data_IF_203031501120
#
_entry.id   IF_203031501120
#
_cell.length_a   1.000
_cell.length_b   1.000
_cell.length_c   1.000
_cell.angle_alpha   90.00
_cell.angle_beta   90.00
_cell.angle_gamma   90.00
#
_symmetry.space_group_name_H-M   'P 1'
#
loop_
_entity.id
_entity.type
_entity.pdbx_description
1 polymer ?
#
# COMPACT_ATOMS: atom_id res chain seq x y z
N UNK A 1 19.10 -24.89 -2.95
CA UNK A 1 17.76 -24.72 -4.41
C UNK A 1 18.69 -23.97 -5.09
N UNK A 2 18.89 -23.71 -6.69
CA UNK A 2 19.56 -22.90 -7.68
C UNK A 2 18.69 -21.31 -7.19
N UNK A 3 19.00 -20.52 -7.47
CA UNK A 3 18.58 -18.95 -7.88
C UNK A 3 17.21 -19.07 -8.91
N UNK A 4 17.12 -20.10 -9.92
CA UNK A 4 16.28 -19.80 -10.62
C UNK A 4 14.87 -20.42 -9.85
N UNK A 5 15.04 -21.38 -9.36
CA UNK A 5 14.18 -22.11 -8.47
C UNK A 5 13.33 -21.30 -7.18
N UNK A 6 13.91 -20.23 -6.51
CA UNK A 6 13.72 -19.28 -5.75
C UNK A 6 13.00 -18.31 -6.73
N UNK A 7 13.30 -17.75 -7.84
CA UNK A 7 12.54 -16.88 -8.31
C UNK A 7 11.29 -17.54 -9.03
N UNK A 8 11.36 -18.42 -9.45
CA UNK A 8 9.99 -19.36 -9.58
C UNK A 8 9.03 -19.65 -8.39
N UNK A 9 9.17 -19.71 -7.69
CA UNK A 9 8.71 -19.87 -6.07
C UNK A 9 8.31 -18.37 -6.00
N UNK A 10 8.85 -17.31 -5.87
CA UNK A 10 8.86 -16.01 -5.37
C UNK A 10 7.77 -15.65 -5.98
N UNK A 11 7.65 -15.47 -7.54
CA UNK A 11 7.25 -15.11 -8.44
C UNK A 11 5.44 -16.10 -8.79
N UNK A 12 5.31 -17.31 -8.32
CA UNK A 12 4.14 -17.70 -8.48
C UNK A 12 3.52 -18.09 -7.50
N UNK A 13 4.27 -18.08 -5.96
CA UNK A 13 4.06 -17.36 -4.48
C UNK A 13 3.20 -15.88 -4.70
N UNK A 14 3.76 -15.44 -5.38
CA UNK A 14 3.10 -13.61 -5.40
C UNK A 14 1.98 -13.40 -6.43
N UNK A 15 2.00 -14.16 -7.44
CA UNK A 15 0.69 -14.62 -8.32
C UNK A 15 -0.46 -15.11 -7.78
N UNK A 16 -0.30 -16.13 -6.82
CA UNK A 16 -0.94 -17.44 -6.20
C UNK A 16 -1.84 -16.45 -5.02
N UNK A 17 -0.91 -15.77 -4.43
CA UNK A 17 -0.89 -15.11 -3.37
C UNK A 17 -1.91 -13.75 -3.57
N UNK A 18 -1.46 -12.92 -4.16
CA UNK A 18 -2.66 -11.98 -5.01
C UNK A 18 -3.85 -12.41 -5.60
N UNK A 19 -4.06 -13.76 -6.37
CA UNK A 19 -5.26 -13.96 -6.89
C UNK A 19 -6.26 -14.24 -6.04
N UNK A 20 -5.66 -15.15 -4.78
CA UNK A 20 -6.37 -16.27 -3.67
C UNK A 20 -7.27 -14.97 -2.97
N UNK A 21 -6.04 -13.65 -2.62
CA UNK A 21 -6.69 -12.54 -1.64
C UNK A 21 -7.43 -11.79 -2.18
N UNK A 22 -7.88 -11.97 -4.02
CA UNK A 22 -8.94 -10.86 -4.24
C UNK A 22 -10.19 -11.62 -4.03
N UNK A 23 -10.12 -13.23 -4.01
CA UNK A 23 -11.29 -14.42 -4.03
C UNK A 23 -11.48 -14.02 -2.43
N UNK A 24 -10.60 -14.02 -1.59
CA UNK A 24 -10.82 -14.34 0.04
C UNK A 24 -11.75 -12.99 0.31
N UNK A 25 -11.45 -11.73 -0.23
CA UNK A 25 -11.63 -10.69 -0.07
C UNK A 25 -13.59 -10.77 -0.47
N UNK A 26 -13.70 -10.96 -1.55
CA UNK A 26 -15.16 -11.18 -2.28
C UNK A 26 -15.99 -12.11 -1.79
N UNK A 27 -15.43 -13.34 -1.10
CA UNK A 27 -16.00 -14.24 -0.08
C UNK A 27 -16.45 -13.41 0.90
N UNK A 28 -15.59 -12.90 2.04
CA UNK A 28 -15.82 -12.42 3.64
C UNK A 28 -16.83 -11.03 3.22
N UNK A 29 -16.92 -10.17 1.29
CA UNK A 29 -17.84 -9.33 1.85
C UNK A 29 -19.14 -10.24 1.27
N UNK A 30 -19.63 -11.04 1.09
CA UNK A 30 -20.73 -11.80 0.73
C UNK A 30 -21.15 -12.09 2.34
N UNK A 31 -20.27 -13.18 3.20
CA UNK A 31 -20.51 -13.60 4.25
C UNK A 31 -20.93 -11.92 5.54
N UNK A 32 -19.72 -10.89 5.31
CA UNK A 32 -20.33 -10.20 6.13
C UNK A 32 -22.23 -9.35 6.03
N UNK A 33 -22.37 -9.44 4.73
CA UNK A 33 -23.59 -9.07 4.25
C UNK A 33 -25.10 -9.80 4.88
N UNK A 34 -24.76 -11.45 4.76
CA UNK A 34 -25.03 -12.18 5.33
C UNK A 34 -25.34 -12.04 6.90
N UNK A 35 -24.32 -11.74 7.76
CA UNK A 35 -24.23 -11.13 9.18
C UNK A 35 -24.55 -9.86 9.39
N UNK A 36 -24.96 -9.50 8.11
CA UNK A 36 -25.96 -8.03 8.18
C UNK A 36 -25.05 -7.26 9.07
N UNK A 37 -23.66 -6.85 8.44
CA UNK A 37 -22.39 -5.80 8.88
C UNK A 37 -23.02 -4.67 8.16
N UNK A 38 -22.31 -3.43 8.79
CA UNK A 38 -22.72 -2.47 7.96
C UNK A 38 -21.51 -2.44 6.74
N UNK A 39 -21.47 -1.35 5.74
CA UNK A 39 -20.94 -1.28 4.78
C UNK A 39 -19.30 -0.65 5.59
N UNK A 40 -19.11 0.66 6.26
CA UNK A 40 -17.99 0.74 6.80
C UNK A 40 -17.10 -0.48 7.29
N UNK A 41 -17.99 -1.42 8.13
CA UNK A 41 -17.47 -3.19 8.88
C UNK A 41 -17.01 -3.79 7.86
N UNK A 42 -18.03 -4.17 6.95
CA UNK A 42 -17.42 -4.59 5.24
C UNK A 42 -16.15 -4.35 4.77
N UNK A 43 -16.02 -2.89 4.69
CA UNK A 43 -14.79 -2.08 4.13
C UNK A 43 -13.67 -2.91 5.01
N UNK A 44 -13.90 -2.55 6.62
CA UNK A 44 -12.49 -3.58 7.19
C UNK A 44 -12.59 -4.73 7.10
N UNK A 45 -13.42 -5.35 6.92
CA UNK A 45 -13.04 -6.64 6.51
C UNK A 45 -12.52 -7.14 5.40
N UNK A 46 -13.19 -5.96 4.32
CA UNK A 46 -12.03 -6.57 2.94
C UNK A 46 -10.61 -5.49 3.16
N UNK A 47 -10.09 -4.77 3.70
CA UNK A 47 -9.21 -4.18 4.25
C UNK A 47 -8.43 -5.30 4.27
N UNK A 48 -8.76 -5.99 5.84
CA UNK A 48 -7.73 -6.93 6.45
C UNK A 48 -7.49 -8.45 5.45
N UNK A 49 -9.06 -8.73 4.92
CA UNK A 49 -8.35 -9.94 3.44
C UNK A 49 -7.72 -9.46 2.83
N UNK A 50 -7.53 -7.96 1.86
CA UNK A 50 -6.79 -7.59 0.92
C UNK A 50 -5.02 -7.32 1.96
N UNK A 51 -4.94 -6.88 3.06
CA UNK A 51 -4.36 -6.85 3.54
C UNK A 51 -3.03 -8.39 4.12
N UNK A 52 -4.10 -9.66 4.04
CA UNK A 52 -3.29 -10.97 4.20
C UNK A 52 -2.12 -11.04 3.87
N UNK A 53 -1.96 -10.87 2.57
CA UNK A 53 -0.03 -11.26 1.89
C UNK A 53 0.50 -10.48 2.60
N UNK A 54 -0.19 -9.33 3.05
CA UNK A 54 1.14 -8.65 3.70
C UNK A 54 1.39 -8.73 5.07
N UNK A 55 0.26 -9.15 6.12
CA UNK A 55 0.25 -9.46 7.17
C UNK A 55 0.97 -11.15 7.61
N UNK A 56 0.81 -12.07 6.49
CA UNK A 56 1.31 -12.90 6.51
C UNK A 56 3.12 -13.08 6.25
N UNK A 57 3.58 -12.36 4.75
CA UNK A 57 4.94 -11.72 4.67
C UNK A 57 5.53 -11.56 6.10
N UNK A 58 4.79 -10.70 6.72
CA UNK A 58 5.43 -9.48 7.76
C UNK A 58 5.48 -10.52 8.94
N UNK A 59 4.56 -11.46 9.59
CA UNK A 59 4.71 -12.16 10.82
C UNK A 59 5.89 -13.38 10.36
N UNK A 60 5.58 -13.63 9.17
CA UNK A 60 6.47 -14.81 8.55
C UNK A 60 7.96 -14.53 8.79
N UNK A 61 8.28 -13.61 8.02
CA UNK A 61 9.89 -12.91 8.50
C UNK A 61 9.78 -12.80 10.25
N UNK A 62 8.85 -12.24 10.64
CA UNK A 62 9.47 -12.22 12.45
C UNK A 62 9.10 -13.31 12.86
N UNK A 63 8.65 -14.29 12.82
CA UNK A 63 8.52 -15.82 12.98
C UNK A 63 10.21 -16.39 12.81
N UNK A 64 10.88 -16.04 11.79
CA UNK A 64 12.04 -16.87 11.09
C UNK A 64 13.09 -15.87 11.90
N UNK A 65 12.55 -14.62 12.84
CA UNK A 65 13.95 -14.08 13.32
C UNK A 65 14.51 -12.54 12.61
N UNK A 66 13.57 -12.61 11.45
CA UNK A 66 14.21 -12.02 10.11
C UNK A 66 13.65 -10.34 10.04
N UNK A 67 13.90 -10.01 11.96
CA UNK A 67 13.23 -8.71 12.43
C UNK A 67 13.24 -7.43 11.44
N UNK A 68 14.41 -7.15 10.97
CA UNK A 68 14.36 -6.10 9.66
C UNK A 68 13.12 -6.24 8.62
N UNK A 69 13.48 -7.41 8.11
CA UNK A 69 12.37 -8.02 7.32
C UNK A 69 11.28 -7.46 7.81
N UNK A 70 10.66 -8.37 8.63
CA UNK A 70 9.13 -7.93 9.08
C UNK A 70 8.53 -6.49 9.54
N UNK A 71 9.56 -6.07 10.44
CA UNK A 71 9.20 -4.65 10.19
C UNK A 71 9.00 -4.00 8.98
N UNK A 72 9.84 -4.05 8.45
CA UNK A 72 9.94 -3.36 6.83
C UNK A 72 9.22 -3.76 6.30
N UNK A 73 8.55 -5.14 6.05
CA UNK A 73 7.07 -5.06 5.23
C UNK A 73 5.95 -4.41 5.46
N UNK A 74 5.82 -4.42 7.05
CA UNK A 74 4.90 -3.57 7.90
C UNK A 74 5.04 -2.19 7.42
N UNK A 75 5.92 -1.50 7.82
CA UNK A 75 6.25 -0.33 7.91
C UNK A 75 6.10 0.75 6.37
N UNK A 76 6.94 -0.58 5.40
CA UNK A 76 7.12 0.03 4.35
C UNK A 76 5.86 0.16 3.56
N UNK A 77 5.03 -0.74 2.96
CA UNK A 77 3.94 -1.41 2.84
C UNK A 77 2.71 0.47 3.31
N UNK A 78 2.99 0.47 4.42
CA UNK A 78 1.99 1.74 4.98
C UNK A 78 2.39 3.19 4.34
N UNK A 79 3.92 3.25 3.76
CA UNK A 79 4.44 4.56 2.83
C UNK A 79 4.00 4.32 1.88
N UNK A 80 3.95 3.04 1.61
CA UNK A 80 3.52 2.80 -0.16
C UNK A 80 2.14 2.85 -0.13
N UNK A 81 1.33 2.50 0.75
CA UNK A 81 -0.24 2.32 1.14
C UNK A 81 -0.29 4.10 0.82
N UNK A 82 -0.37 5.33 1.32
CA UNK A 82 -0.43 6.54 1.19
C UNK A 82 0.07 7.07 0.02
N UNK A 83 1.18 6.76 -0.67
CA UNK A 83 1.53 7.18 -2.21
C UNK A 83 0.61 6.32 -2.71
N UNK A 84 0.32 5.14 -3.27
CA UNK A 84 -0.39 4.52 -3.79
C UNK A 84 -1.64 4.34 -4.03
N UNK A 85 -2.27 4.37 -2.41
CA UNK A 85 -4.05 4.61 -2.57
C UNK A 85 -4.26 5.70 -2.79
N UNK A 86 -3.69 6.83 -2.16
CA UNK A 86 -4.26 8.27 -1.65
C UNK A 86 -3.58 9.19 -2.84
N UNK A 87 -2.15 8.91 -2.99
CA UNK A 87 -1.53 9.90 -4.30
C UNK A 87 -1.64 9.31 -5.26
N UNK A 88 -2.06 7.83 -6.09
CA UNK A 88 -1.85 7.63 -7.51
C UNK A 88 -3.28 7.81 -7.45
N UNK A 89 -3.90 7.13 -6.70
CA UNK A 89 -5.58 7.66 -6.27
C UNK A 89 -6.14 9.03 -6.97
N UNK A 90 -5.50 10.38 -6.38
CA UNK A 90 -5.90 11.22 -6.54
C UNK A 90 -5.31 12.04 -7.39
N UNK A 91 -4.11 11.44 -8.21
CA UNK A 91 -3.48 11.88 -9.30
C UNK A 91 -4.80 11.06 -10.24
N UNK A 92 -5.08 9.48 -10.49
CA UNK A 92 -6.13 8.94 -11.40
C UNK A 92 -7.20 9.44 -11.27
N UNK A 93 -7.56 9.62 -10.18
CA UNK A 93 -9.46 10.34 -9.99
C UNK A 93 -9.20 11.62 -10.64
N UNK A 94 -8.45 12.73 -10.41
CA UNK A 94 -8.09 13.93 -11.21
C UNK A 94 -8.54 15.02 -9.39
N UNK A 95 -9.70 14.51 -8.76
CA UNK A 95 -9.90 14.91 -7.38
C UNK A 95 -10.86 13.71 -7.08
N UNK A 96 -10.62 13.77 -5.67
CA UNK A 96 -10.75 13.02 -4.77
C UNK A 96 -11.54 13.69 -3.66
N UNK A 97 -12.99 13.75 -3.49
CA UNK A 97 -13.64 14.78 -2.45
C UNK A 97 -13.79 14.15 -0.90
N UNK A 98 -13.33 14.64 -0.47
CA UNK A 98 -13.66 14.07 1.06
C UNK A 98 -14.33 14.64 2.15
N UNK A 99 -14.88 13.66 3.32
CA UNK A 99 -15.80 14.69 4.19
C UNK A 99 -15.14 14.78 5.14
N UNK A 100 -14.66 16.35 5.81
CA UNK A 100 -14.18 16.51 7.11
C UNK A 100 -14.25 15.92 8.18
N UNK A 101 -15.66 15.30 8.26
CA UNK A 101 -15.98 14.49 9.74
C UNK A 101 -15.10 12.75 9.20
N UNK A 102 -14.79 12.46 8.26
CA UNK A 102 -13.98 10.95 7.85
C UNK A 102 -12.67 11.08 7.87
N UNK A 103 -12.30 12.45 7.95
CA UNK A 103 -10.57 12.73 7.59
C UNK A 103 -10.50 13.03 9.28
N UNK A 104 -11.42 13.82 9.81
CA UNK A 104 -10.96 13.66 11.53
C UNK A 104 -11.20 12.45 12.20
N UNK A 105 -11.98 11.80 12.06
CA UNK A 105 -12.28 10.23 12.43
C UNK A 105 -11.31 9.13 12.26
N UNK A 106 -10.93 8.75 10.71
CA UNK A 106 -10.07 7.90 10.59
C UNK A 106 -8.79 8.42 10.45
N UNK A 107 -8.50 9.52 10.61
CA UNK A 107 -7.09 10.76 10.40
C UNK A 107 -7.17 10.95 11.90
N UNK A 108 -7.81 10.63 12.88
CA UNK A 108 -7.21 10.47 14.35
C UNK A 108 -6.07 9.49 14.73
N UNK A 109 -7.20 8.63 13.73
CA UNK A 109 -6.66 7.45 14.44
C UNK A 109 -5.12 6.55 13.26
N UNK A 110 -5.01 7.37 11.97
CA UNK A 110 -4.36 6.83 11.69
C UNK A 110 -2.70 7.44 12.32
N UNK A 111 -2.51 8.72 12.49
CA UNK A 111 -2.00 9.65 13.55
C UNK A 111 -1.54 9.24 14.61
N UNK A 112 -2.52 8.42 15.31
CA UNK A 112 -2.43 7.94 16.58
C UNK A 112 -1.41 6.54 16.40
N UNK A 113 -2.33 5.71 16.00
CA UNK A 113 -1.31 4.33 15.10
C UNK A 113 0.05 4.96 14.38
N UNK A 114 0.43 5.71 13.54
CA UNK A 114 1.41 6.16 13.19
C UNK A 114 2.43 6.54 14.15
N UNK A 115 1.93 7.46 15.21
CA UNK A 115 3.14 7.65 16.44
C UNK A 115 3.45 7.11 17.32
N UNK A 116 2.58 5.65 17.79
CA UNK A 116 2.95 4.47 18.24
C UNK A 116 3.92 3.63 17.63
N UNK A 117 3.83 3.59 16.66
CA UNK A 117 4.68 2.68 15.92
C UNK A 117 6.12 3.47 16.13
N UNK A 118 5.99 4.38 15.56
CA UNK A 118 7.15 5.33 15.71
C UNK A 118 7.72 5.00 17.26
N UNK A 119 6.94 5.08 18.05
CA UNK A 119 7.58 4.91 19.36
C UNK A 119 8.05 3.70 19.43
N UNK A 120 7.65 2.90 18.84
CA UNK A 120 7.59 1.12 19.17
C UNK A 120 9.20 0.94 18.70
N UNK A 121 9.12 1.61 17.23
CA UNK A 121 10.19 1.25 16.54
C UNK A 121 11.75 1.61 17.05
N UNK A 122 11.37 3.03 17.74
CA UNK A 122 11.91 3.84 17.96
C UNK A 122 13.10 3.25 19.61
N UNK A 123 12.11 2.12 20.25
CA UNK A 123 11.93 1.75 21.30
C UNK A 123 11.96 2.05 22.68
N UNK A 124 11.25 3.10 22.31
CA UNK A 124 10.76 4.05 23.75
C UNK A 124 9.62 3.63 24.11
N UNK A 125 9.15 2.37 23.93
CA UNK A 125 8.03 1.46 24.25
C UNK A 125 7.98 0.23 23.61
N UNK A 126 7.91 -0.41 24.57
CA UNK A 126 7.24 -2.46 24.12
C UNK A 126 6.67 -2.51 23.39
N UNK A 127 6.67 -3.48 22.34
CA UNK A 127 5.61 -4.09 21.75
C UNK A 127 4.03 -4.62 22.68
N UNK A 128 4.26 -4.96 23.36
CA UNK A 128 2.93 -5.35 24.39
C UNK A 128 2.28 -4.00 24.41
N UNK A 129 3.01 -2.71 25.31
CA UNK A 129 2.49 -1.44 25.47
C UNK A 129 1.81 -1.11 24.01
N UNK A 130 2.86 -0.46 22.99
CA UNK A 130 2.62 -0.39 21.41
C UNK A 130 1.03 -1.01 21.13
N UNK A 131 0.74 -2.45 21.61
CA UNK A 131 -0.29 -3.01 21.24
C UNK A 131 -1.66 -2.86 21.70
N UNK A 132 -1.42 -2.21 23.33
CA UNK A 132 -2.55 -2.15 24.03
C UNK A 132 -2.87 -0.63 23.72
N UNK A 133 -1.92 0.11 23.62
CA UNK A 133 -2.04 2.15 23.04
C UNK A 133 -2.82 1.85 21.65
N UNK A 134 -2.48 1.13 21.05
CA UNK A 134 -3.16 1.08 19.49
C UNK A 134 -4.07 0.01 19.47
N UNK A 135 -4.54 -0.88 19.79
CA UNK A 135 -5.66 -1.59 20.65
C UNK A 135 -6.47 -0.52 20.85
N UNK A 136 -6.52 0.13 22.30
CA UNK A 136 -7.17 1.05 22.92
C UNK A 136 -8.33 1.93 22.40
N UNK A 137 -7.03 2.27 21.01
CA UNK A 137 -8.18 3.07 19.96
C UNK A 137 -8.80 2.47 19.20
N UNK A 138 -8.23 1.67 18.28
CA UNK A 138 -8.87 0.50 17.45
C UNK A 138 -9.96 0.10 17.53
N UNK A 139 -10.03 -0.26 18.71
CA UNK A 139 -11.44 -1.34 19.42
C UNK A 139 -12.46 -0.69 19.20
N UNK A 140 -12.30 0.63 20.27
CA UNK A 140 -13.53 1.45 20.14
C UNK A 140 -13.77 1.84 18.61
N UNK A 141 -13.07 1.96 17.43
CA UNK A 141 -13.03 3.05 16.71
C UNK A 141 -14.18 1.81 15.52
N UNK A 142 -13.51 0.23 15.61
CA UNK A 142 -14.27 -0.48 15.21
C UNK A 142 -15.60 -1.12 15.47
N UNK A 143 -16.29 -0.29 16.69
CA UNK A 143 -17.38 -0.22 17.65
C UNK A 143 -17.81 0.64 16.84
N UNK A 144 -17.77 1.47 16.60
CA UNK A 144 -18.06 2.97 16.26
C UNK A 144 -18.78 2.59 14.56
N UNK A 145 -17.87 2.38 13.66
CA UNK A 145 -17.79 2.40 12.37
C UNK A 145 -19.18 0.81 12.32
N UNK A 146 -19.45 0.06 13.23
CA UNK A 146 -20.33 -1.42 13.15
C UNK A 146 -21.68 -1.22 14.13
N UNK A 147 -21.39 0.56 14.27
CA UNK A 147 -22.57 0.54 15.12
C UNK A 147 -23.73 1.31 14.10
N UNK A 148 -25.14 0.89 13.79
CA UNK A 148 -26.08 1.55 12.93
C UNK A 148 -26.08 3.05 13.93
N UNK A 149 -26.67 3.67 12.68
CA UNK A 149 -27.06 5.18 13.71
C UNK A 149 -27.50 5.14 14.51
N UNK A 150 -28.55 4.94 14.97
CA UNK A 150 -29.54 4.73 16.61
C UNK A 150 -28.91 4.21 17.36
N UNK A 151 -28.09 3.11 17.27
CA UNK A 151 -26.94 2.77 18.00
C UNK A 151 -25.90 3.68 17.96
N UNK A 152 -24.96 4.40 17.28
CA UNK A 152 -24.45 5.68 17.44
C UNK A 152 -25.11 6.59 18.95
N UNK A 153 -26.28 6.74 18.63
CA UNK A 153 -27.09 7.68 19.47
C UNK A 153 -27.59 6.95 20.88
N UNK A 154 -27.01 5.91 20.74
CA UNK A 154 -27.50 5.40 22.05
C UNK A 154 -26.51 5.39 22.79
N UNK A 155 -25.00 5.36 22.94
CA UNK A 155 -23.84 5.65 22.83
C UNK A 155 -23.95 6.62 24.23
N UNK A 156 -22.94 6.14 25.52
CA UNK A 156 -22.98 6.72 26.92
C UNK A 156 -22.13 8.38 26.56
N UNK A 157 -22.24 9.23 25.34
CA UNK A 157 -21.52 10.20 24.65
C UNK A 157 -22.63 11.45 24.77
N UNK A 158 -21.81 12.75 25.22
CA UNK A 158 -22.37 13.87 24.56
C UNK A 158 -22.99 13.56 23.44
N UNK A 159 -24.60 14.32 23.34
CA UNK A 159 -25.27 14.27 22.40
C UNK A 159 -24.56 14.88 21.00
N UNK A 160 -23.79 15.98 20.98
CA UNK A 160 -23.11 16.31 19.88
C UNK A 160 -22.38 15.58 19.30
N UNK A 161 -21.12 14.81 19.99
CA UNK A 161 -20.34 13.88 19.44
C UNK A 161 -21.02 12.72 19.10
N UNK A 162 -22.07 11.94 19.45
CA UNK A 162 -22.73 10.82 19.02
C UNK A 162 -23.32 11.65 17.88
N UNK A 163 -23.90 12.60 17.21
CA UNK A 163 -24.52 12.96 16.50
C UNK A 163 -23.47 13.50 15.06
N UNK A 164 -22.31 13.76 15.76
CA UNK A 164 -20.85 14.14 14.69
C UNK A 164 -20.57 12.55 14.41
N UNK A 165 -20.15 11.60 15.29
CA UNK A 165 -20.07 10.20 14.70
C UNK A 165 -20.80 9.46 13.76
N UNK A 166 -22.50 9.81 14.39
CA UNK A 166 -23.10 9.39 12.99
C UNK A 166 -23.20 9.96 11.27
N UNK A 167 -23.00 11.28 11.81
CA UNK A 167 -22.51 11.77 10.13
C UNK A 167 -21.54 11.34 9.43
N UNK A 168 -20.46 11.14 10.26
CA UNK A 168 -18.97 10.51 10.15
C UNK A 168 -19.06 9.29 9.15
N UNK A 169 -19.88 8.65 9.96
CA UNK A 169 -19.94 6.83 9.72
C UNK A 169 -20.70 7.05 8.56
N UNK A 170 -22.23 8.15 8.32
CA UNK A 170 -22.80 7.54 7.53
C UNK A 170 -22.32 8.31 6.21
N UNK A 171 -21.49 9.63 6.36
CA UNK A 171 -20.91 9.89 5.24
C UNK A 171 -20.26 9.08 4.41
N UNK A 172 -19.64 8.02 5.60
CA UNK A 172 -18.70 6.94 4.97
C UNK A 172 -19.36 5.78 4.16
N UNK A 173 -20.23 5.28 5.15
CA UNK A 173 -21.59 3.87 4.28
C UNK A 173 -22.23 4.43 3.18
N UNK A 174 -22.87 5.87 3.30
CA UNK A 174 -23.18 5.93 1.85
C UNK A 174 -22.23 6.13 0.35
N UNK A 175 -21.09 6.61 0.31
CA UNK A 175 -19.68 6.16 -0.37
C UNK A 175 -19.54 4.69 -1.25
N UNK A 176 -19.99 3.61 0.34
CA UNK A 176 -19.44 2.31 0.27
C UNK A 176 -21.06 1.75 -0.32
N UNK A 177 -22.15 1.84 0.21
CA UNK A 177 -23.71 1.48 -0.43
C UNK A 177 -23.58 0.99 -1.80
N UNK A 178 -22.47 2.18 -2.48
CA UNK A 178 -23.22 1.88 -4.42
C UNK A 178 -22.11 0.96 -4.78
N UNK A 179 -21.06 0.43 -3.89
CA UNK A 179 -20.63 -0.71 -4.39
C UNK A 179 -20.29 -2.06 -4.33
N UNK A 180 -20.95 -1.86 -2.76
CA UNK A 180 -21.29 -3.81 -2.66
C UNK A 180 -22.38 -3.99 -2.92
N UNK A 181 -22.98 -4.27 -4.16
CA UNK A 181 -24.14 -5.34 -4.51
C UNK A 181 -23.89 -6.85 -4.18
N UNK A 182 -23.65 -7.12 -3.21
CA UNK A 182 -23.46 -8.51 -3.26
C UNK A 182 -24.53 -9.47 -3.26
N UNK A 183 -24.31 -10.56 -3.38
CA UNK A 183 -25.72 -11.53 -2.81
C UNK A 183 -25.13 -12.19 -1.99
N UNK A 184 -26.31 -12.21 -0.77
CA UNK A 184 -26.01 -12.70 0.82
C UNK A 184 -25.56 -13.99 0.39
N UNK A 185 -24.60 -14.10 0.98
CA UNK A 185 -23.20 -15.49 0.89
C UNK A 185 -23.92 -16.68 1.57
N UNK A 186 -23.16 -17.75 1.09
CA UNK A 186 -23.85 -19.27 1.31
C UNK A 186 -22.42 -19.91 2.33
N UNK A 187 -23.16 -21.15 3.43
CA UNK A 187 -21.92 -21.23 3.47
C UNK A 187 -20.49 -21.76 2.60
N UNK A 188 -21.00 -22.26 1.73
CA UNK A 188 -19.45 -22.36 0.54
C UNK A 188 -18.60 -21.18 0.64
N UNK A 189 -19.57 -20.12 0.61
CA UNK A 189 -18.68 -19.09 0.49
C UNK A 189 -17.44 -18.70 2.00
N UNK A 190 -18.44 -19.19 2.77
CA UNK A 190 -17.27 -19.67 4.02
C UNK A 190 -16.02 -20.66 3.99
N UNK A 191 -16.90 -21.71 3.61
CA UNK A 191 -15.58 -22.82 3.31
C UNK A 191 -14.48 -22.09 2.26
N UNK A 192 -14.47 -21.77 1.01
CA UNK A 192 -13.85 -20.90 0.13
C UNK A 192 -13.00 -19.77 0.75
N UNK A 193 -13.38 -18.97 1.70
CA UNK A 193 -12.31 -18.57 2.20
C UNK A 193 -11.77 -18.64 3.34
N UNK A 194 -12.06 -19.83 3.92
CA UNK A 194 -11.15 -20.50 5.31
C UNK A 194 -9.68 -21.18 4.11
N UNK A 195 -10.51 -21.45 2.73
CA UNK A 195 -9.22 -22.27 1.99
C UNK A 195 -8.60 -21.35 1.46
N UNK A 196 -8.65 -20.03 0.62
CA UNK A 196 -8.63 -18.91 -0.07
C UNK A 196 -7.60 -18.50 1.48
N UNK A 197 -7.94 -18.16 2.80
CA UNK A 197 -7.05 -18.00 3.60
C UNK A 197 -6.03 -18.60 3.85
N UNK A 198 -6.03 -19.56 3.44
CA UNK A 198 -4.78 -20.98 4.08
C UNK A 198 -3.98 -20.52 2.86
N UNK A 199 -4.21 -20.63 1.32
CA UNK A 199 -3.31 -20.73 0.68
C UNK A 199 -2.85 -19.01 0.28
N UNK A 200 -3.22 -17.95 1.03
CA UNK A 200 -2.65 -17.05 0.71
C UNK A 200 -1.66 -17.10 1.88
N UNK A 201 -1.82 -17.63 3.05
CA UNK A 201 -0.86 -18.14 3.97
C UNK A 201 0.32 -18.66 3.21
N UNK A 202 -0.09 -19.93 2.50
CA UNK A 202 0.91 -20.85 2.09
C UNK A 202 1.95 -20.15 1.01
N UNK A 203 1.40 -19.03 0.28
CA UNK A 203 1.91 -18.81 -0.96
C UNK A 203 2.53 -17.29 -0.67
N UNK A 204 1.94 -16.45 0.74
CA UNK A 204 2.51 -15.40 1.02
C UNK A 204 4.03 -15.79 2.10
N UNK A 205 3.83 -17.09 2.37
CA UNK A 205 5.04 -17.46 2.94
C UNK A 205 6.33 -18.39 1.98
N UNK A 206 5.64 -18.83 1.18
CA UNK A 206 6.74 -19.18 0.10
C UNK A 206 7.23 -17.83 -0.56
N UNK A 207 6.74 -16.93 -1.01
CA UNK A 207 6.99 -15.95 -1.59
C UNK A 207 7.89 -14.71 -0.63
N UNK A 208 7.55 -14.58 0.97
CA UNK A 208 8.33 -13.98 1.74
C UNK A 208 10.09 -15.00 1.61
N UNK A 209 9.74 -16.44 1.97
CA UNK A 209 11.43 -17.04 2.02
C UNK A 209 12.02 -17.13 0.89
N UNK A 210 11.31 -16.83 -0.40
CA UNK A 210 12.17 -16.76 -2.01
C UNK A 210 12.49 -15.17 -2.10
N UNK A 211 11.88 -13.98 -1.51
CA UNK A 211 12.43 -12.71 -1.43
C UNK A 211 13.52 -12.72 -0.72
N UNK A 212 13.65 -13.47 0.41
CA UNK A 212 14.47 -12.78 1.43
C UNK A 212 15.67 -13.83 0.94
N UNK A 213 15.67 -14.82 0.53
CA UNK A 213 16.68 -15.97 0.10
C UNK A 213 17.25 -14.92 -1.37
N UNK A 214 16.28 -14.58 -2.24
CA UNK A 214 17.05 -13.83 -2.95
C UNK A 214 17.74 -12.77 -2.57
N UNK A 215 17.36 -12.22 -2.02
CA UNK A 215 17.56 -11.05 -1.51
C UNK A 215 19.17 -11.14 -0.39
N UNK A 216 19.51 -11.68 0.27
CA UNK A 216 20.45 -12.48 0.72
C UNK A 216 21.55 -12.76 -0.47
N UNK A 217 21.40 -13.49 -1.22
CA UNK A 217 22.09 -14.02 -2.43
C UNK A 217 22.62 -12.44 -3.10
N UNK A 218 21.58 -11.85 -3.56
CA UNK A 218 22.23 -11.15 -4.41
C UNK A 218 22.66 -9.47 -3.37
N UNK A 219 23.05 -9.68 -2.03
CA UNK A 219 23.42 -8.52 -1.40
C UNK A 219 22.75 -7.71 -1.18
N UNK A 220 21.14 -7.57 -1.42
CA UNK A 220 20.35 -6.71 -1.32
C UNK A 220 19.74 -6.61 0.11
N UNK A 221 19.82 -5.65 0.82
CA UNK A 221 19.45 -5.66 2.56
C UNK A 221 18.28 -5.82 2.56
N UNK A 222 17.64 -6.00 3.71
CA UNK A 222 16.82 -7.13 4.52
C UNK A 222 15.59 -5.86 4.70
N UNK A 223 16.56 -4.84 5.43
CA UNK A 223 15.36 -3.46 5.38
C UNK A 223 14.60 -3.20 3.70
N UNK A 224 15.38 -3.49 2.12
CA UNK A 224 15.36 -2.86 1.01
C UNK A 224 14.39 -4.50 0.78
N UNK A 225 14.47 -5.82 0.89
CA UNK A 225 13.86 -6.35 0.79
C UNK A 225 12.17 -6.63 1.38
N UNK A 226 11.98 -6.18 2.39
CA UNK A 226 11.20 -6.17 3.05
C UNK A 226 10.57 -4.60 2.97
N UNK A 227 10.75 -3.69 3.01
CA UNK A 227 10.22 -2.15 3.16
C UNK A 227 10.04 -1.84 1.66
N UNK A 228 10.23 -2.50 0.87
CA UNK A 228 10.51 -1.89 -0.78
C UNK A 228 9.97 -2.89 -1.73
N UNK A 229 10.53 -3.75 -1.28
CA UNK A 229 10.23 -5.44 -2.34
C UNK A 229 8.83 -5.67 -2.08
N UNK A 230 8.97 -6.72 -1.05
CA UNK A 230 8.02 -6.95 -0.40
C UNK A 230 6.56 -6.42 -0.26
N UNK A 231 7.13 -5.31 0.49
CA UNK A 231 6.01 -4.28 0.35
C UNK A 231 5.27 -3.60 -0.38
N UNK A 232 5.53 -2.96 -1.52
CA UNK A 232 5.54 -2.77 -2.92
C UNK A 232 3.99 -3.66 -3.40
N UNK A 233 4.40 -5.29 -3.24
CA UNK A 233 4.54 -6.52 -4.20
C UNK A 233 2.66 -7.12 -3.41
N UNK A 234 3.20 -6.97 -1.83
CA UNK A 234 1.87 -7.48 -1.00
C UNK A 234 0.51 -6.28 -1.14
N UNK A 235 0.98 -4.90 -1.47
CA UNK A 235 0.20 -4.12 -1.28
C UNK A 235 -0.85 -3.60 -2.50
N UNK A 236 -0.46 -4.06 -3.25
CA UNK A 236 -1.08 -4.41 -5.01
C UNK A 236 -2.24 -4.41 -4.88
N UNK A 237 -2.84 -5.43 -4.02
CA UNK A 237 -4.28 -5.69 -4.50
C UNK A 237 -5.32 -3.95 -3.75
N UNK A 238 -4.66 -3.66 -2.26
CA UNK A 238 -5.09 -2.72 -1.66
C UNK A 238 -5.01 -0.93 -2.99
N UNK A 239 -3.77 -1.01 -3.89
CA UNK A 239 -3.59 -0.11 -4.66
C UNK A 239 -4.60 -0.09 -5.98
N UNK A 240 -4.90 -1.30 -6.29
CA UNK A 240 -5.84 -1.63 -7.44
C UNK A 240 -7.54 -0.76 -6.93
N UNK A 241 -7.67 -2.02 -5.33
CA UNK A 241 -9.24 -1.64 -5.00
C UNK A 241 -9.08 0.27 -4.76
N UNK A 242 -8.49 0.71 -4.25
CA UNK A 242 -8.77 2.58 -3.84
C UNK A 242 -8.42 3.03 -5.47
N UNK A 243 -7.42 3.02 -6.12
CA UNK A 243 -7.55 3.57 -7.48
C UNK A 243 -8.72 3.35 -7.94
N UNK A 244 -9.96 2.22 -7.94
CA UNK A 244 -11.09 1.68 -8.57
C UNK A 244 -12.03 2.54 -7.97
N UNK A 245 -11.91 2.54 -6.30
CA UNK A 245 -12.82 3.36 -5.97
C UNK A 245 -12.37 5.43 -5.94
N UNK A 246 -11.69 5.53 -6.27
CA UNK A 246 -11.25 6.69 -6.26
C UNK A 246 -11.51 7.37 -7.47
N UNK A 247 -11.73 6.63 -8.51
CA UNK A 247 -12.14 6.84 -10.29
C UNK A 247 -13.86 6.97 -10.05
N UNK A 248 -14.19 6.16 -9.08
CA UNK A 248 -15.48 6.43 -8.90
C UNK A 248 -16.01 7.76 -8.16
N UNK A 249 -15.07 8.08 -7.54
CA UNK A 249 -15.18 9.39 -6.86
C UNK A 249 -15.67 9.06 -5.21
N UNK A 250 -15.60 7.35 -4.49
CA UNK A 250 -15.65 7.18 -3.27
C UNK A 250 -14.47 7.35 -2.43
N UNK A 251 -14.37 9.09 -2.26
CA UNK A 251 -13.20 9.27 -1.77
C UNK A 251 -12.90 9.10 0.37
N UNK A 252 -14.36 9.21 0.80
CA UNK A 252 -14.66 8.76 1.97
C UNK A 252 -13.72 6.99 2.06
N UNK A 253 -14.41 6.16 1.46
CA UNK A 253 -13.76 4.77 1.02
C UNK A 253 -12.65 4.83 0.68
N UNK A 254 -11.81 5.51 -0.25
CA UNK A 254 -10.31 5.19 -0.55
C UNK A 254 -9.51 5.98 0.61
N UNK A 255 -10.06 6.82 1.78
CA UNK A 255 -9.21 7.25 2.68
C UNK A 255 -9.16 6.47 4.05
N UNK A 256 -10.43 5.77 3.98
CA UNK A 256 -10.81 4.87 5.45
C UNK A 256 -9.99 3.28 4.58
N UNK A 257 -9.98 2.69 3.57
CA UNK A 257 -9.31 1.75 2.94
C UNK A 257 -7.73 2.21 3.07
N UNK A 258 -7.24 2.85 2.94
CA UNK A 258 -5.72 3.53 3.26
C UNK A 258 -5.45 3.39 4.47
N UNK A 259 -5.97 4.08 5.26
CA UNK A 259 -6.22 4.27 7.10
C UNK A 259 -6.26 3.20 7.95
N UNK A 260 -7.05 2.39 7.53
CA UNK A 260 -7.24 0.81 8.06
C UNK A 260 -7.01 -0.17 7.58
N UNK A 261 -6.23 -0.39 6.27
CA UNK A 261 -5.23 -1.24 6.04
C UNK A 261 -3.56 -0.88 6.64
N UNK A 262 -3.26 0.47 6.99
CA UNK A 262 -2.25 0.31 7.68
C UNK A 262 -2.26 0.61 9.10
N UNK A 263 -3.58 0.63 9.86
CA UNK A 263 -4.01 0.15 10.83
C UNK A 263 -3.39 -0.50 11.54
N UNK A 264 -4.45 -1.98 10.59
CA UNK A 264 -4.21 -3.00 10.41
C UNK A 264 -2.76 -3.87 10.35
N UNK A 265 -2.08 -3.23 9.35
CA UNK A 265 -0.39 -3.83 9.14
C UNK A 265 0.42 -3.80 10.48
N UNK A 266 0.24 -1.98 11.15
CA UNK A 266 0.75 -2.58 12.56
C UNK A 266 -0.14 -3.03 13.58
N UNK A 267 -1.17 -3.02 13.72
CA UNK A 267 -0.94 -4.01 14.85
C UNK A 267 -0.93 -5.48 14.53
N UNK A 268 -1.78 -5.91 13.42
CA UNK A 268 -1.88 -7.31 13.09
C UNK A 268 -0.34 -7.90 12.61
N UNK A 269 0.06 -7.03 12.20
CA UNK A 269 1.60 -7.32 11.00
C UNK A 269 2.76 -7.27 11.76
N UNK A 270 2.70 -6.33 12.07
CA UNK A 270 3.82 -5.87 13.35
C UNK A 270 3.95 -6.42 14.80
N UNK A 271 2.76 -5.49 15.52
CA UNK A 271 2.65 -4.97 17.02
C UNK A 271 2.43 -6.40 17.58
N UNK A 272 1.34 -7.33 17.36
CA UNK A 272 1.26 -8.60 17.46
C UNK A 272 2.31 -9.77 17.70
N UNK A 273 2.27 -10.16 16.70
CA UNK A 273 3.73 -11.13 16.22
C UNK A 273 5.05 -10.72 17.19
N UNK A 274 5.57 -8.82 17.38
CA UNK A 274 6.42 -8.29 17.69
C UNK A 274 6.22 -8.79 19.42
N UNK A 275 5.01 -8.99 20.05
CA UNK A 275 5.11 -9.20 21.36
C UNK A 275 5.21 -10.43 21.81
N UNK A 276 5.33 -11.61 20.92
CA UNK A 276 5.74 -12.90 20.55
C UNK A 276 7.29 -13.01 20.36
N UNK A 277 7.26 -12.59 19.59
CA UNK A 277 9.05 -12.84 18.96
C UNK A 277 9.74 -11.66 19.27
N UNK A 278 9.78 -10.40 19.85
CA UNK A 278 10.47 -9.48 20.18
C UNK A 278 10.10 -8.36 18.53
N UNK A 279 10.92 -6.75 18.31
CA UNK A 279 10.99 -6.44 17.45
C UNK A 279 12.14 -6.33 16.53
N UNK A 280 12.90 -7.21 16.74
CA UNK A 280 14.01 -7.94 16.58
C UNK A 280 15.39 -6.30 16.59
N UNK A 281 16.25 -6.28 15.96
CA UNK A 281 17.56 -5.12 16.49
C UNK A 281 17.02 -3.78 16.24
N UNK A 282 17.09 -2.74 16.35
CA UNK A 282 17.10 -1.35 16.28
C UNK A 282 17.94 -1.40 15.06
N UNK A 283 17.01 -0.43 14.52
CA UNK A 283 17.96 -0.24 12.84
C UNK A 283 17.66 1.29 12.71
N UNK A 284 18.68 2.21 12.24
CA UNK A 284 18.96 3.36 12.13
C UNK A 284 17.51 3.57 10.48
N UNK A 285 17.76 2.80 9.54
CA UNK A 285 16.81 2.18 8.42
C UNK A 285 15.32 2.34 8.76
N UNK A 286 15.05 1.20 9.85
CA UNK A 286 13.49 1.08 10.53
C UNK A 286 13.52 2.74 11.05
N UNK A 287 14.18 2.99 11.71
CA UNK A 287 13.57 4.37 12.38
C UNK A 287 13.17 5.42 11.12
N UNK A 288 14.31 5.28 9.99
CA UNK A 288 14.31 6.24 9.03
C UNK A 288 11.86 5.70 8.03
N UNK A 289 12.26 4.68 7.81
CA UNK A 289 10.61 3.98 7.42
C UNK A 289 9.59 4.52 8.57
N UNK A 290 10.34 4.40 9.22
CA UNK A 290 8.82 4.73 10.80
C UNK A 290 8.56 6.46 10.49
N UNK A 291 9.25 7.40 10.66
CA UNK A 291 9.11 8.42 10.34
C UNK A 291 8.44 8.69 9.36
N UNK A 292 9.08 8.46 8.17
CA UNK A 292 8.71 8.40 6.99
C UNK A 292 7.17 8.20 6.56
N UNK A 293 6.30 7.45 7.17
CA UNK A 293 5.40 6.75 7.34
C UNK A 293 4.02 7.77 8.23
N UNK A 294 4.95 8.41 9.37
CA UNK A 294 4.28 9.02 10.10
C UNK A 294 3.86 10.51 9.34
N UNK A 295 5.18 10.84 8.65
CA UNK A 295 5.39 12.52 7.99
C UNK A 295 4.12 12.12 6.53
N UNK A 296 4.13 11.73 6.04
CA UNK A 296 3.46 11.01 4.86
C UNK A 296 1.89 11.00 5.31
N UNK A 297 2.26 10.45 6.45
CA UNK A 297 0.69 10.16 7.06
C UNK A 297 0.08 11.61 7.45
N UNK A 298 0.77 12.23 8.01
CA UNK A 298 0.52 13.99 8.32
C UNK A 298 0.32 15.05 7.13
N UNK A 299 0.97 14.51 6.00
CA UNK A 299 0.80 15.21 5.24
C UNK A 299 -0.24 15.20 4.21
N UNK A 300 -0.85 13.55 4.06
CA UNK A 300 -1.87 12.92 3.26
C UNK A 300 -3.35 14.10 3.69
N UNK A 301 -2.57 13.53 5.38
CA UNK A 301 -4.18 14.35 6.15
C UNK A 301 -4.46 15.82 6.16
N UNK A 302 -3.86 16.61 5.99
CA UNK A 302 -3.34 17.90 5.86
C UNK A 302 -3.78 18.29 4.82
N UNK A 303 -3.44 17.99 3.67
CA UNK A 303 -3.68 18.26 2.07
C UNK A 303 -5.96 17.43 2.00
N UNK A 304 -5.71 16.82 2.25
CA UNK A 304 -7.16 16.46 3.11
C UNK A 304 -7.99 17.06 3.15
N UNK A 305 -7.94 17.55 4.49
CA UNK A 305 -8.64 18.36 5.60
C UNK A 305 -8.99 19.74 5.09
N UNK A 306 -7.48 20.14 4.70
CA UNK A 306 -7.32 21.66 4.03
C UNK A 306 -8.37 21.81 2.82
N UNK A 307 -7.79 20.96 1.32
CA UNK A 307 -8.76 20.83 0.54
C UNK A 307 -9.72 20.51 0.10
N UNK A 308 -10.71 19.87 1.63
CA UNK A 308 -11.38 18.62 1.45
C UNK A 308 -11.53 17.80 0.22
N UNK A 309 -10.54 17.52 -0.68
CA UNK A 309 -9.85 16.61 -1.46
C UNK A 309 -8.92 16.31 -1.30
N UNK A 310 -8.24 15.49 -2.46
CA UNK A 310 -7.16 15.01 -2.79
C UNK A 310 -6.97 15.27 -4.36
N UNK A 311 -6.52 16.19 -4.80
CA UNK A 311 -6.06 16.51 -6.16
C UNK A 311 -4.73 15.81 -7.17
N UNK A 312 -5.15 16.27 -8.25
CA UNK A 312 -3.54 15.60 -8.62
C UNK A 312 -2.33 16.15 -8.06
N UNK A 313 -2.23 17.46 -7.94
CA UNK A 313 -1.03 18.07 -7.48
C UNK A 313 -0.73 17.49 -6.19
N UNK A 314 -1.52 17.61 -4.73
CA UNK A 314 -1.52 17.16 -4.07
C UNK A 314 -0.95 15.47 -3.92
N UNK A 315 -1.60 14.56 -4.59
CA UNK A 315 -1.41 13.17 -5.35
C UNK A 315 -0.15 13.56 -5.90
N UNK A 316 0.52 13.82 -6.49
CA UNK A 316 1.80 14.14 -7.01
C UNK A 316 2.93 14.85 -5.91
N UNK A 317 2.37 15.11 -5.04
CA UNK A 317 3.63 15.90 -4.02
C UNK A 317 3.73 14.46 -2.82
N UNK A 318 2.81 13.43 -2.78
CA UNK A 318 2.35 12.50 -1.94
C UNK A 318 3.46 11.70 -2.62
N UNK A 319 3.37 11.32 -3.78
CA UNK A 319 3.69 10.15 -4.64
C UNK A 319 5.46 10.51 -4.70
N UNK A 320 5.68 11.67 -5.20
CA UNK A 320 6.98 12.53 -4.71
C UNK A 320 7.83 12.09 -3.74
N UNK A 321 6.76 12.58 -2.58
CA UNK A 321 7.45 12.27 -0.92
C UNK A 321 7.81 10.72 -0.92
N UNK A 322 7.41 9.77 -1.25
CA UNK A 322 7.51 8.52 -1.75
C UNK A 322 8.84 8.30 -2.17
N UNK A 323 8.89 8.56 -3.13
CA UNK A 323 10.12 8.81 -4.03
C UNK A 323 11.55 9.26 -3.41
N UNK A 324 11.31 9.86 -2.75
CA UNK A 324 12.25 10.87 -1.91
C UNK A 324 12.57 9.85 -0.38
N UNK A 325 11.89 9.12 -0.22
CA UNK A 325 11.96 8.16 1.09
C UNK A 325 13.05 7.23 0.55
N UNK A 326 12.09 6.56 -0.64
CA UNK A 326 13.16 5.71 -1.57
C UNK A 326 14.47 5.62 -1.90
N UNK A 327 14.72 7.15 -1.98
CA UNK A 327 16.05 7.57 -2.19
C UNK A 327 16.76 7.86 -1.45
N UNK A 328 16.03 8.11 0.17
CA UNK A 328 16.92 8.56 1.37
C UNK A 328 17.08 6.86 1.68
N UNK A 329 16.43 5.88 1.55
CA UNK A 329 16.55 4.88 2.10
C UNK A 329 17.33 4.06 1.99
N UNK A 330 17.59 3.79 0.28
CA UNK A 330 18.71 3.55 -0.55
C UNK A 330 20.12 3.83 0.05
N UNK A 331 20.23 5.20 0.03
CA UNK A 331 21.52 6.15 0.48
C UNK A 331 21.57 5.59 1.85
N UNK A 332 20.58 5.49 2.88
CA UNK A 332 21.47 4.95 4.28
C UNK A 332 21.60 3.50 4.00
N UNK A 333 21.47 2.56 3.05
CA UNK A 333 21.58 0.99 3.33
C UNK A 333 23.07 1.38 2.34
N UNK A 334 23.39 2.20 1.43
CA UNK A 334 24.15 2.20 0.93
C UNK A 334 25.64 2.99 1.59
N UNK A 335 25.14 3.59 2.46
CA UNK A 335 26.11 4.45 3.29
C UNK A 335 26.39 3.28 4.80
N UNK A 336 25.93 2.47 4.95
CA UNK A 336 25.43 1.71 5.82
C UNK A 336 25.08 1.87 7.27
N UNK A 337 24.49 3.46 7.32
CA UNK A 337 24.35 4.38 8.52
C UNK A 337 23.09 5.37 7.82
N UNK A 338 22.50 5.72 8.66
CA UNK A 338 21.21 7.38 8.78
C UNK A 338 22.25 8.04 9.21
N UNK A 339 22.98 9.16 8.54
CA UNK A 339 23.06 10.08 8.93
C UNK A 339 22.23 11.31 9.13
N UNK A 340 22.46 12.12 9.97
CA UNK A 340 21.41 13.42 9.88
C UNK A 340 21.26 13.91 8.24
N UNK A 341 22.14 14.07 7.67
CA UNK A 341 21.89 14.51 6.05
C UNK A 341 20.84 13.53 5.37
N UNK A 342 20.90 12.42 5.34
CA UNK A 342 20.14 11.09 4.55
C UNK A 342 18.91 11.19 5.44
N UNK A 343 18.19 11.29 6.96
CA UNK A 343 17.45 11.51 7.36
C UNK A 343 16.75 13.09 7.48
N UNK A 344 17.33 14.25 7.79
CA UNK A 344 16.84 15.24 7.46
C UNK A 344 16.78 16.32 6.24
N UNK A 345 17.45 15.83 5.57
CA UNK A 345 17.65 16.77 4.13
C UNK A 345 16.32 16.49 3.38
N UNK A 346 15.87 15.46 2.87
CA UNK A 346 14.88 14.49 2.09
C UNK A 346 13.91 15.08 2.83
N UNK A 347 13.40 14.77 3.90
CA UNK A 347 12.22 15.53 4.81
C UNK A 347 12.20 17.05 4.51
N UNK A 348 13.22 17.65 5.07
CA UNK A 348 12.85 18.97 4.63
C UNK A 348 12.41 19.52 3.10
N UNK A 349 12.89 19.06 2.22
CA UNK A 349 12.66 19.03 1.02
C UNK A 349 11.24 18.64 0.98
N UNK A 350 10.74 17.62 1.09
CA UNK A 350 9.23 17.34 1.39
C UNK A 350 8.22 18.17 1.91
N UNK A 351 9.19 18.30 2.70
CA UNK A 351 8.19 19.35 4.04
C UNK A 351 8.26 20.80 3.39
N UNK A 352 9.42 20.92 2.93
CA UNK A 352 8.97 22.69 1.96
C UNK A 352 7.78 22.56 1.06
N UNK A 353 8.03 21.44 0.02
CA UNK A 353 7.08 20.79 -1.01
C UNK A 353 5.78 21.00 -0.62
N UNK A 354 5.58 20.74 0.61
CA UNK A 354 4.23 20.35 1.46
C UNK A 354 3.53 21.93 1.71
N UNK A 355 4.65 22.64 2.38
CA UNK A 355 4.02 23.37 3.29
C UNK A 355 3.95 24.71 1.90
N UNK A 356 4.19 24.67 0.63
CA UNK A 356 4.16 24.95 -0.48
C UNK A 356 2.90 25.08 -1.06
N UNK A 357 2.81 23.34 -1.45
CA UNK A 357 1.58 23.02 -1.76
C UNK A 357 0.31 23.78 -0.70
N UNK A 358 0.50 23.58 0.90
CA UNK A 358 -0.58 24.24 1.42
C UNK A 358 -0.72 25.59 1.60
N UNK A 359 0.53 26.55 1.27
CA UNK A 359 0.42 27.91 0.87
C UNK A 359 -0.16 28.46 -0.34
N UNK A 360 -0.94 27.23 -1.60
CA UNK A 360 -1.26 27.92 -2.57
C UNK A 360 -2.83 27.96 -2.34
N UNK A 361 -3.64 28.91 -2.90
CA UNK A 361 -4.93 28.65 -2.81
C UNK A 361 -5.68 27.46 -3.30
N UNK A 362 -6.76 27.22 -2.38
CA UNK A 362 -7.12 26.43 -2.54
C UNK A 362 -8.21 25.74 -3.67
N UNK A 363 -7.94 24.34 -4.16
CA UNK A 363 -8.70 24.04 -4.95
C UNK A 363 -10.10 24.63 -5.25
N UNK A 364 -10.49 25.35 -6.02
CA UNK A 364 -12.34 25.89 -6.03
C UNK A 364 -13.42 24.87 -6.27
N UNK A 365 -14.07 24.46 -6.07
CA UNK A 365 -15.24 23.58 -6.46
C UNK A 365 -14.97 22.77 -7.52
N UNK A 366 -15.23 21.34 -7.07
CA UNK A 366 -14.83 20.13 -8.11
C UNK A 366 -15.18 20.65 -9.64
N UNK A 367 -14.36 20.29 -10.70
CA UNK A 367 -14.71 20.56 -11.63
C UNK A 367 -16.10 19.76 -12.11
N UNK A 368 -16.66 20.89 -12.72
CA UNK A 368 -17.88 20.72 -13.11
C UNK A 368 -17.55 19.56 -14.62
N UNK A 369 -17.75 17.90 -13.84
CA UNK A 369 -17.53 17.37 -15.21
C UNK A 369 -16.56 15.74 -14.40
N UNK A 370 -16.33 14.90 -14.18
CA UNK A 370 -15.76 14.14 -13.62
C UNK A 370 -14.57 14.34 -14.80
N UNK A 371 -13.76 14.59 -14.60
CA UNK A 371 -12.40 14.71 -15.47
C UNK A 371 -12.33 12.68 -16.04
N UNK A 372 -13.22 12.36 -17.27
CA UNK A 372 -12.37 11.30 -17.67
C UNK A 372 -11.05 10.70 -18.03
N UNK A 373 -10.55 10.28 -17.44
CA UNK A 373 -8.90 10.16 -17.63
C UNK A 373 -8.99 9.73 -19.22
N UNK A 374 -7.67 10.41 -20.45
CA UNK A 374 -7.50 9.71 -21.06
C UNK A 374 -6.07 8.55 -20.81
N UNK A 375 -6.46 7.70 -20.72
CA UNK A 375 -5.89 6.82 -20.55
C UNK A 375 -3.94 6.29 -21.50
N UNK A 376 -4.07 7.55 -22.28
CA UNK A 376 -2.98 7.68 -22.98
C UNK A 376 -1.58 8.65 -21.60
N UNK A 377 -2.81 9.24 -20.42
CA UNK A 377 -1.64 10.28 -19.62
C UNK A 377 -1.56 9.18 -18.71
N UNK A 378 -2.09 8.42 -18.67
CA UNK A 378 -1.94 7.08 -17.47
C UNK A 378 -0.36 6.09 -18.29
N UNK A 379 -0.39 6.06 -18.98
CA UNK A 379 0.44 5.20 -20.24
C UNK A 379 1.79 6.32 -19.65
N UNK A 380 1.70 6.73 -20.22
CA UNK A 380 2.75 7.95 -20.45
C UNK A 380 3.79 8.23 -19.17
N UNK A 381 2.61 8.11 -18.25
CA UNK A 381 3.49 8.16 -16.58
C UNK A 381 4.24 7.28 -16.89
N UNK A 382 3.45 6.20 -17.24
CA UNK A 382 4.28 4.37 -16.23
C UNK A 382 5.28 4.29 -16.62
N UNK A 383 4.99 5.01 -18.43
CA UNK A 383 6.66 4.58 -19.19
C UNK A 383 7.59 5.93 -18.94
N UNK A 384 7.33 7.11 -18.07
CA UNK A 384 8.15 8.27 -17.78
C UNK A 384 8.94 7.70 -16.56
N UNK A 385 8.01 6.96 -15.40
CA UNK A 385 8.18 6.33 -14.16
C UNK A 385 9.30 5.30 -14.61
N UNK A 386 9.53 4.19 -14.96
CA UNK A 386 10.46 3.16 -15.82
C UNK A 386 11.82 3.96 -16.83
N UNK A 387 11.42 4.94 -17.16
CA UNK A 387 12.77 5.29 -17.51
C UNK A 387 13.39 6.24 -16.78
N UNK A 388 12.52 6.52 -15.82
CA UNK A 388 13.32 7.63 -14.45
C UNK A 388 14.29 6.45 -13.62
N UNK A 389 13.60 5.68 -12.84
CA UNK A 389 13.92 3.95 -12.32
C UNK A 389 15.39 3.71 -13.25
N UNK A 390 15.18 3.47 -14.42
CA UNK A 390 16.21 3.15 -15.72
C UNK A 390 17.36 4.14 -15.42
N UNK A 391 16.99 5.28 -15.36
CA UNK A 391 18.36 6.36 -15.21
C UNK A 391 19.06 6.69 -14.13
N UNK A 392 18.43 6.45 -12.78
CA UNK A 392 18.56 6.25 -11.53
C UNK A 392 19.69 5.02 -11.71
N UNK A 393 19.39 4.21 -11.84
CA UNK A 393 20.01 2.53 -11.59
C UNK A 393 21.05 3.33 -12.72
N UNK A 394 21.05 2.97 -13.66
CA UNK A 394 22.82 3.38 -14.63
C UNK A 394 23.70 4.67 -13.92
N UNK A 395 23.00 5.60 -12.93
CA UNK A 395 23.65 6.30 -12.61
C UNK A 395 24.71 5.70 -11.41
N UNK A 396 23.40 4.76 -10.23
CA UNK A 396 24.12 4.15 -9.45
C UNK A 396 25.07 2.83 -9.63
N UNK A 397 24.93 2.66 -11.02
CA UNK A 397 25.40 0.93 -11.45
C UNK A 397 25.66 -0.10 -10.13
N UNK A 398 26.78 -0.36 -10.18
CA UNK A 398 27.23 -1.51 -9.56
C UNK A 398 26.94 -1.45 -7.63
N UNK A 399 26.82 -0.44 -7.61
CA UNK A 399 26.19 -0.13 -6.27
C UNK A 399 25.19 -0.29 -5.74
N UNK A 400 23.58 -0.14 -6.42
CA UNK A 400 22.54 -0.36 -6.44
C UNK A 400 21.96 -0.73 -7.39
N UNK A 401 21.78 -2.16 -7.69
CA UNK A 401 20.86 -2.91 -8.93
C UNK A 401 19.05 -2.72 -8.28
N UNK A 402 18.91 -1.87 -9.09
CA UNK A 402 17.43 -1.35 -8.85
C UNK A 402 16.93 -1.79 -10.18
N UNK A 403 17.23 -3.00 -11.22
CA UNK A 403 16.44 -3.54 -12.30
C UNK A 403 14.95 -3.67 -11.55
N UNK A 404 14.65 -4.34 -10.30
CA UNK A 404 13.18 -5.20 -10.19
C UNK A 404 12.46 -3.88 -9.81
N UNK A 405 12.54 -2.66 -9.46
CA UNK A 405 12.05 -1.25 -9.41
C UNK A 405 11.16 -0.95 -10.74
N UNK A 406 11.86 -1.26 -11.63
CA UNK A 406 11.12 -1.43 -13.29
C UNK A 406 9.53 -1.72 -13.54
N UNK A 407 9.62 -2.65 -12.47
CA UNK A 407 7.64 -3.36 -12.18
C UNK A 407 7.03 -2.00 -11.70
N UNK A 408 6.85 -0.69 -11.45
CA UNK A 408 6.35 0.48 -11.37
C UNK A 408 5.93 0.82 -12.63
N UNK A 409 6.32 0.64 -13.26
CA UNK A 409 5.63 1.07 -14.75
C UNK A 409 4.58 -0.27 -15.12
N UNK A 410 4.97 -1.79 -15.21
CA UNK A 410 3.41 -2.31 -15.93
C UNK A 410 2.27 -1.85 -14.68
N UNK A 411 2.99 -2.06 -13.20
CA UNK A 411 2.09 -2.35 -12.28
C UNK A 411 1.22 -0.96 -13.17
N UNK A 412 1.82 0.35 -12.55
CA UNK A 412 1.06 1.81 -13.19
C UNK A 412 0.18 1.71 -14.23
N UNK A 413 0.69 1.21 -15.53
CA UNK A 413 -0.14 0.92 -16.45
C UNK A 413 -0.81 0.29 -16.45
N UNK A 414 -1.34 -1.27 -15.76
CA UNK A 414 -2.45 -1.80 -15.39
C UNK A 414 -3.83 -0.94 -14.93
N UNK A 415 -3.91 -0.06 -14.57
CA UNK A 415 -4.75 1.09 -14.04
C UNK A 415 -5.42 1.54 -15.36
N UNK A 416 -4.53 1.61 -16.42
CA UNK A 416 -5.14 2.16 -18.08
C UNK A 416 -6.58 1.19 -17.96
N UNK A 417 -6.56 0.04 -17.58
CA UNK A 417 -7.26 -1.55 -18.38
C UNK A 417 -7.72 -1.73 -19.71
N UNK A 418 -5.79 -1.58 -20.39
CA UNK A 418 -5.82 -1.62 -21.56
C UNK A 418 -4.58 -2.50 -21.54
N UNK A 419 -4.90 -3.93 -21.93
CA UNK A 419 -3.97 -4.84 -22.07
C UNK A 419 -2.58 -4.47 -22.78
N UNK A 420 -2.81 -3.57 -24.10
CA UNK A 420 -2.23 -3.55 -25.30
C UNK A 420 -1.17 -2.24 -24.29
N UNK A 421 -1.84 -1.34 -23.45
CA UNK A 421 -0.57 -0.44 -23.40
C UNK A 421 0.32 -0.55 -21.83
N UNK A 422 -0.66 -1.42 -21.01
CA UNK A 422 -0.07 -2.52 -20.24
C UNK A 422 0.74 -3.18 -20.70
N UNK A 423 1.29 -4.08 -21.73
CA UNK A 423 1.62 -4.69 -22.43
C UNK A 423 3.31 -3.63 -23.06
N UNK A 424 2.75 -2.52 -23.39
CA UNK A 424 3.84 -1.96 -24.06
C UNK A 424 4.37 -1.33 -22.83
N UNK A 425 4.43 -1.06 -21.74
CA UNK A 425 5.07 -0.79 -20.85
C UNK A 425 5.69 -1.67 -20.52
N UNK A 426 5.27 -2.87 -19.80
CA UNK A 426 5.89 -4.00 -19.24
C UNK A 426 6.92 -4.78 -20.66
N UNK A 427 6.80 -4.33 -22.12
CA UNK A 427 7.75 -4.34 -22.74
C UNK A 427 8.87 -3.62 -22.34
N UNK A 428 8.81 -2.05 -22.32
CA UNK A 428 9.65 -0.98 -21.81
C UNK A 428 10.63 -1.32 -20.84
N UNK A 429 9.69 -1.86 -19.95
CA UNK A 429 10.51 -2.64 -18.44
C UNK A 429 11.38 -3.61 -18.63
N UNK A 430 11.02 -4.51 -19.48
CA UNK A 430 11.64 -5.69 -19.98
C UNK A 430 13.24 -5.32 -20.12
N UNK A 431 12.93 -4.28 -21.71
CA UNK A 431 13.79 -3.68 -22.33
C UNK A 431 14.84 -2.78 -21.48
N UNK A 432 14.43 -1.93 -20.67
CA UNK A 432 15.26 -1.25 -19.84
C UNK A 432 16.13 -2.12 -18.60
N UNK A 433 15.43 -3.11 -18.52
CA UNK A 433 16.40 -3.70 -17.72
C UNK A 433 17.24 -5.10 -18.42
N UNK A 434 17.45 -5.11 -19.29
CA UNK A 434 18.49 -5.94 -20.33
C UNK A 434 19.63 -5.18 -20.59
N UNK A 435 19.15 -3.66 -20.44
CA UNK A 435 20.15 -2.69 -20.48
C UNK A 435 20.90 -2.56 -19.58
N UNK A 436 19.83 -2.18 -18.54
CA UNK A 436 20.43 -1.91 -16.95
C UNK A 436 21.45 -2.86 -16.71
N UNK A 437 21.56 -4.04 -17.17
CA UNK A 437 22.57 -5.14 -16.52
C UNK A 437 24.11 -5.19 -17.08
N UNK A 438 24.07 -4.26 -17.66
CA UNK A 438 25.59 -3.32 -18.12
C UNK A 438 26.44 -2.55 -17.33
N UNK A 439 25.38 -1.54 -16.97
CA UNK A 439 26.16 -0.74 -15.95
C UNK A 439 26.49 -1.43 -14.39
N UNK A 440 25.59 -2.40 -14.37
CA UNK A 440 25.41 -2.81 -12.88
C UNK A 440 26.50 -4.29 -13.20
N UNK A 441 26.94 -4.28 -14.23
CA UNK A 441 28.01 -5.50 -14.32
C UNK A 441 27.06 -6.95 -13.87
N UNK A 442 25.86 -6.95 -14.03
CA UNK A 442 25.71 -8.35 -14.37
C UNK A 442 24.89 -8.66 -15.34
N UNK A 443 25.10 -7.96 -16.01
CA UNK A 443 24.68 -8.38 -17.43
C UNK A 443 25.14 -10.04 -17.94
N UNK A 444 23.84 -10.66 -18.42
CA UNK A 444 24.41 -12.09 -18.72
C UNK A 444 24.63 -13.19 -17.22
N UNK A 445 24.49 -12.79 -16.26
CA UNK A 445 24.55 -13.71 -14.96
C UNK A 445 23.40 -14.13 -14.18
N UNK A 446 23.36 -15.11 -13.83
CA UNK A 446 22.18 -15.96 -13.20
C UNK A 446 21.14 -14.81 -12.76
N UNK A 447 21.92 -13.43 -11.85
CA UNK A 447 21.52 -12.84 -11.23
C UNK A 447 20.50 -11.19 -11.93
N UNK A 448 20.86 -11.07 -13.54
CA UNK A 448 20.52 -10.49 -14.39
C UNK A 448 19.10 -11.69 -15.15
N UNK A 449 19.28 -12.40 -15.47
CA UNK A 449 17.94 -13.57 -15.50
C UNK A 449 17.21 -13.57 -14.97
N UNK A 450 17.24 -13.54 -13.75
CA UNK A 450 16.72 -13.28 -12.25
C UNK A 450 15.77 -12.45 -12.45
N UNK A 451 16.16 -11.14 -12.25
CA UNK A 451 15.49 -10.00 -12.21
C UNK A 451 14.49 -9.60 -13.42
N UNK A 452 15.36 -10.34 -15.07
CA UNK A 452 14.16 -10.42 -15.94
C UNK A 452 13.04 -11.22 -15.71
N UNK A 453 13.60 -12.28 -15.30
CA UNK A 453 12.64 -13.35 -15.20
C UNK A 453 11.10 -12.25 -14.12
N UNK A 454 11.64 -11.91 -12.87
CA UNK A 454 10.67 -11.07 -12.16
C UNK A 454 9.91 -10.30 -12.88
N UNK A 455 10.40 -9.30 -13.55
CA UNK A 455 10.26 -8.36 -14.37
C UNK A 455 9.26 -8.44 -15.28
N UNK A 456 9.65 -10.01 -16.12
CA UNK A 456 8.23 -10.40 -16.96
C UNK A 456 7.46 -11.03 -16.39
N UNK A 457 7.52 -11.54 -15.48
CA UNK A 457 6.21 -11.83 -14.65
C UNK A 457 5.32 -10.72 -14.53
N UNK A 458 5.83 -10.09 -13.37
CA UNK A 458 4.72 -8.81 -13.11
C UNK A 458 4.26 -8.30 -14.06
N UNK A 459 5.47 -7.98 -15.33
CA UNK A 459 4.35 -7.46 -16.29
C UNK A 459 3.80 -8.42 -17.04
N UNK A 460 3.68 -9.72 -17.15
CA UNK A 460 2.65 -10.86 -17.87
C UNK A 460 1.19 -10.79 -16.50
N UNK A 461 1.40 -10.87 -15.21
CA UNK A 461 -0.11 -10.49 -14.36
C UNK A 461 -0.46 -9.19 -14.76
N UNK A 462 0.07 -8.14 -14.89
CA UNK A 462 -0.21 -6.72 -14.80
C UNK A 462 -0.78 -6.51 -16.28
N UNK A 463 -0.24 -7.16 -17.61
CA UNK A 463 -1.26 -7.60 -18.72
C UNK A 463 -2.59 -8.02 -18.86
N UNK A 464 -1.83 -9.13 -18.11
CA UNK A 464 -3.35 -9.95 -17.79
C UNK A 464 -4.62 -9.73 -16.83
N UNK A 465 -4.24 -9.13 -15.96
CA UNK A 465 -4.74 -8.37 -14.78
C UNK A 465 -5.92 -7.15 -15.93
N UNK A 466 -4.86 -6.68 -16.44
CA UNK A 466 -5.56 -5.35 -17.61
C UNK A 466 -6.75 -6.09 -18.70
N UNK A 467 -6.13 -7.33 -18.90
CA UNK A 467 -7.16 -7.79 -20.05
C UNK A 467 -8.39 -8.27 -19.68
N UNK A 468 -8.29 -8.47 -18.09
CA UNK A 468 -9.19 -9.02 -17.55
C UNK A 468 -10.28 -8.00 -17.54
N UNK A 469 -9.91 -6.82 -16.58
CA UNK A 469 -10.33 -5.80 -16.45
C UNK A 469 -11.28 -4.95 -17.92
N UNK A 470 -10.27 -5.37 -19.04
CA UNK A 470 -10.77 -4.57 -20.21
C UNK A 470 -12.12 -5.54 -20.72
N UNK A 471 -12.14 -7.12 -20.66
CA UNK A 471 -13.15 -7.58 -21.15
C UNK A 471 -14.50 -7.83 -20.52
N UNK A 472 -14.10 -7.16 -19.04
CA UNK A 472 -15.61 -7.15 -18.19
C UNK A 472 -16.17 -5.68 -18.14
N UNK A 473 -15.92 -4.74 -18.83
CA UNK A 473 -16.33 -3.64 -19.16
C UNK A 473 -15.97 -2.91 -17.67
N UNK A 474 -15.30 -3.91 -16.63
CA UNK A 474 -14.68 -3.17 -15.43
C UNK A 474 -13.32 -2.10 -15.99
N UNK A 475 -13.18 -1.15 -16.47
CA UNK A 475 -12.62 -0.20 -16.81
C UNK A 475 -12.66 0.83 -15.40
N UNK A 476 -11.86 0.83 -14.47
CA UNK A 476 -11.75 1.80 -13.79
C UNK A 476 -12.44 3.39 -14.04
N UNK A 477 -11.84 3.18 -15.67
CA UNK A 477 -12.61 4.85 -16.22
C UNK A 477 -13.12 4.87 -16.82
N UNK A 478 -14.09 3.93 -17.22
CA UNK A 478 -15.95 3.31 -18.11
C UNK A 478 -16.78 4.38 -17.48
#
# INVERSE_FOLDING_TARGET
>A
MPSGVWIVLFTLGTAVSLASSYVLVTRLERLGERAGMSEALLGMVAALAADAPEITAAVVALAHGQGAVGAGVVVGSNVFNLAALLGLGAVVAGWIGLHRHVVLLSGSVAVWVAMVCVLAVLGVIGAPLALALTSAVIAPYLVVLGLSPGGLRSLPIPAGWAEWLAVAVHDEDTELDDTVAARRGTGRDAVLALVMLAVVVAASTVMEAGATTLGSRFGVADIVTGGLVLAVVTSLPNAVAAVYLAARGRGAAVLSTALNSNALNVVVGLLLPATITGMGPRTGEGVLVAVWYAGLTLAALAFAYRDRALTRATGAVIIGGYLVFVGALLAAVCAHRVTPVIALAPAGLVGLGCVYALIRPAAGSAPGGHPRWNPTSVWALSALLCLAVAVIDAGTGRRLVLMSLLTIGPCTALFTARWRRTASVALLALGLAVLLGVPDGVFGTDTHYALLASIAVVGLCTVTGAAVLERHGASPLA
#
